data_IF_538912594259
#
_entry.id   IF_538912594259
#
_cell.length_a   1.000
_cell.length_b   1.000
_cell.length_c   1.000
_cell.angle_alpha   90.00
_cell.angle_beta   90.00
_cell.angle_gamma   90.00
#
_symmetry.space_group_name_H-M   'P 1'
#
loop_
_entity.id
_entity.type
_entity.pdbx_description
1 polymer ?
#
# COMPACT_ATOMS: atom_id res chain seq x y z
N UNK A 1 6.01 -29.65 17.86
CA UNK A 1 7.05 -28.29 18.36
C UNK A 1 7.57 -27.48 17.23
N UNK A 2 7.62 -26.43 17.02
CA UNK A 2 8.17 -25.70 15.83
C UNK A 2 7.31 -24.60 15.03
N UNK A 3 6.26 -24.22 15.73
CA UNK A 3 5.55 -23.78 15.18
C UNK A 3 5.36 -22.05 15.41
N UNK A 4 5.67 -21.69 14.72
CA UNK A 4 5.18 -19.69 15.52
C UNK A 4 4.64 -19.70 14.92
N UNK A 5 3.82 -18.30 16.00
CA UNK A 5 2.50 -18.02 16.03
C UNK A 5 2.97 -15.97 15.94
N UNK A 6 2.22 -15.38 15.03
CA UNK A 6 2.51 -13.79 14.59
C UNK A 6 1.29 -13.47 14.63
N UNK A 7 1.05 -11.74 15.00
CA UNK A 7 -0.63 -11.55 14.22
C UNK A 7 -0.29 -11.37 12.98
N UNK A 8 -1.55 -11.94 12.57
CA UNK A 8 -2.28 -11.39 11.01
C UNK A 8 -2.03 -10.26 10.48
N UNK A 9 -0.94 -10.27 9.62
CA UNK A 9 -0.70 -9.54 8.19
C UNK A 9 -2.02 -8.22 7.78
N UNK A 10 -1.51 -6.75 7.88
CA UNK A 10 -1.98 -5.73 7.85
C UNK A 10 -1.41 -5.06 6.64
N UNK A 11 -2.28 -5.45 4.97
CA UNK A 11 -1.77 -4.84 3.87
C UNK A 11 -2.68 -3.37 3.63
N UNK A 12 -1.71 -2.34 3.76
CA UNK A 12 -2.49 -0.84 3.72
C UNK A 12 -2.40 -0.82 2.11
N UNK A 13 -1.56 -1.15 1.52
CA UNK A 13 -1.41 -0.99 -0.23
C UNK A 13 -1.75 -2.25 -0.72
N UNK A 14 -3.07 -2.26 -1.73
CA UNK A 14 -3.07 -3.26 -2.47
C UNK A 14 -4.44 -3.18 -3.69
N UNK A 15 -4.10 -3.23 -5.22
CA UNK A 15 -4.83 -2.69 -5.68
C UNK A 15 -5.69 -4.09 -6.48
N UNK A 16 -5.36 -5.30 -6.38
CA UNK A 16 -5.78 -6.80 -6.93
C UNK A 16 -5.21 -7.60 -6.36
N UNK A 17 -5.84 -8.87 -6.58
CA UNK A 17 -5.59 -10.36 -6.61
C UNK A 17 -6.63 -11.35 -6.89
N UNK A 18 -6.13 -12.48 -7.24
CA UNK A 18 -6.91 -13.50 -7.99
C UNK A 18 -8.26 -12.97 -9.29
N UNK A 19 -7.54 -12.29 -9.77
CA UNK A 19 -8.19 -11.75 -11.17
C UNK A 19 -9.09 -10.63 -10.91
N UNK A 20 -9.55 -10.09 -9.99
CA UNK A 20 -10.14 -8.61 -9.19
C UNK A 20 -9.20 -7.78 -8.90
N UNK A 21 -9.81 -6.87 -8.88
CA UNK A 21 -8.81 -5.01 -8.68
C UNK A 21 -10.13 -4.32 -7.89
N UNK A 22 -9.60 -3.66 -6.70
CA UNK A 22 -10.39 -2.86 -6.19
C UNK A 22 -11.06 -1.58 -6.34
N UNK A 23 -10.31 -1.17 -8.01
CA UNK A 23 -11.81 -0.01 -8.90
C UNK A 23 -12.25 -0.85 -9.42
N UNK A 24 -12.68 -1.92 -10.05
CA UNK A 24 -13.27 -2.36 -10.44
C UNK A 24 -15.21 -2.07 -9.99
N UNK A 25 -15.20 -1.77 -9.56
CA UNK A 25 -16.53 -1.68 -8.21
C UNK A 25 -17.80 -3.21 -8.79
N UNK A 26 -16.46 -3.95 -8.33
CA UNK A 26 -17.37 -5.40 -8.28
C UNK A 26 -16.89 -5.71 -7.21
N UNK A 27 -18.30 -6.26 -6.51
CA UNK A 27 -18.60 -6.96 -5.30
C UNK A 27 -18.53 -8.25 -4.75
N UNK A 28 -18.24 -9.05 -5.78
CA UNK A 28 -17.91 -10.31 -5.84
C UNK A 28 -16.38 -10.78 -5.96
N UNK A 29 -15.76 -9.66 -7.31
CA UNK A 29 -14.37 -9.92 -7.18
C UNK A 29 -13.87 -9.55 -6.04
N UNK A 30 -13.77 -8.67 -5.54
CA UNK A 30 -13.36 -7.97 -4.12
C UNK A 30 -13.64 -9.17 -2.80
N UNK A 31 -14.39 -9.45 -2.86
CA UNK A 31 -15.01 -11.20 -1.88
C UNK A 31 -13.98 -12.13 -2.30
N UNK A 32 -13.68 -12.24 -3.76
CA UNK A 32 -12.50 -13.42 -3.75
C UNK A 32 -11.45 -12.62 -3.83
N UNK A 33 -10.93 -11.69 -4.21
CA UNK A 33 -9.73 -10.83 -3.32
C UNK A 33 -9.65 -11.26 -1.95
N UNK A 34 -10.41 -10.69 -1.20
CA UNK A 34 -10.51 -11.09 0.35
C UNK A 34 -10.43 -12.39 0.82
N UNK A 35 -10.84 -13.33 0.16
CA UNK A 35 -10.60 -14.63 0.52
C UNK A 35 -9.10 -15.34 -0.06
N UNK A 36 -8.72 -14.56 -1.20
CA UNK A 36 -7.04 -15.06 -1.75
C UNK A 36 -5.91 -14.20 -0.58
N UNK A 37 -6.69 -13.00 -0.13
CA UNK A 37 -5.25 -12.42 0.21
C UNK A 37 -5.33 -13.15 1.73
N UNK A 38 -6.17 -14.31 2.27
CA UNK A 38 -6.24 -14.22 3.94
C UNK A 38 -5.41 -15.72 3.33
N UNK A 39 -5.51 -16.54 2.56
CA UNK A 39 -4.62 -17.95 2.20
C UNK A 39 -3.12 -16.99 2.24
N UNK A 40 -2.60 -16.04 2.24
CA UNK A 40 -1.45 -15.11 2.18
C UNK A 40 -1.14 -14.70 3.82
N UNK A 41 -2.10 -14.89 4.88
CA UNK A 41 -2.07 -14.69 5.85
C UNK A 41 -2.52 -13.02 6.33
N UNK A 42 -2.74 -12.38 5.39
CA UNK A 42 -3.45 -10.66 5.24
C UNK A 42 -4.67 -11.41 6.18
N UNK A 43 -4.97 -10.75 7.21
CA UNK A 43 -6.30 -10.75 7.89
C UNK A 43 -7.01 -9.57 7.93
N UNK A 44 -6.25 -8.36 7.63
CA UNK A 44 -7.04 -7.24 7.16
C UNK A 44 -6.27 -6.19 6.35
N UNK A 45 -7.03 -5.33 5.16
CA UNK A 45 -6.11 -4.96 4.28
C UNK A 45 -7.27 -3.48 3.69
N UNK A 46 -6.37 -2.50 2.84
CA UNK A 46 -6.89 -1.65 2.55
C UNK A 46 -6.88 -1.57 1.13
N UNK A 47 -8.62 -1.88 0.71
CA UNK A 47 -8.29 -2.16 -1.14
C UNK A 47 -8.20 -0.50 -1.45
N UNK A 48 -7.29 -0.49 -2.59
CA UNK A 48 -6.28 0.51 -3.13
C UNK A 48 -6.85 1.23 -4.34
N UNK A 49 -7.72 2.08 -4.60
CA UNK A 49 -7.86 2.44 -6.11
C UNK A 49 -6.68 3.22 -6.94
N UNK A 50 -7.22 3.15 -8.61
CA UNK A 50 -6.20 3.62 -9.38
C UNK A 50 -6.75 4.72 -9.62
N UNK A 51 -5.80 5.82 -10.40
CA UNK A 51 -6.21 6.87 -10.91
C UNK A 51 -7.28 6.52 -12.17
N UNK A 52 -8.49 7.22 -12.03
CA UNK A 52 -9.94 6.38 -13.00
C UNK A 52 -10.65 7.59 -12.75
N UNK A 53 -11.88 7.46 -13.44
CA UNK A 53 -12.55 9.13 -13.19
C UNK A 53 -13.14 8.75 -12.12
N UNK A 54 -13.61 9.82 -11.70
CA UNK A 54 -14.78 10.07 -10.86
C UNK A 54 -15.74 9.34 -10.81
N UNK A 55 -16.61 9.07 -11.28
CA UNK A 55 -17.46 8.17 -11.49
C UNK A 55 -16.85 6.64 -11.07
N UNK A 56 -15.40 6.15 -11.67
CA UNK A 56 -15.38 4.80 -11.41
C UNK A 56 -14.73 4.99 -9.82
N UNK A 57 -14.21 6.11 -9.56
CA UNK A 57 -13.58 5.89 -8.25
C UNK A 57 -14.54 5.78 -7.14
N UNK A 58 -16.10 6.82 -7.49
CA UNK A 58 -17.07 6.88 -6.50
C UNK A 58 -17.53 5.24 -6.44
N UNK A 59 -17.52 4.48 -7.25
CA UNK A 59 -18.51 3.49 -7.52
C UNK A 59 -17.44 2.55 -6.19
N UNK A 60 -16.13 2.24 -7.04
CA UNK A 60 -15.34 1.77 -6.30
C UNK A 60 -15.12 2.17 -4.77
N UNK A 61 -15.19 3.05 -4.29
CA UNK A 61 -15.24 3.32 -2.93
C UNK A 61 -17.29 2.98 -2.14
N UNK A 62 -18.20 2.85 -2.85
CA UNK A 62 -19.57 2.41 -2.75
C UNK A 62 -19.12 1.09 -2.28
N UNK A 63 -18.73 0.36 -3.32
CA UNK A 63 -18.84 -1.34 -3.53
C UNK A 63 -17.76 -1.75 -2.09
N UNK A 64 -16.43 -0.92 -2.31
CA UNK A 64 -16.21 -1.41 -0.48
C UNK A 64 -16.74 -1.15 0.41
N UNK A 65 -17.19 -0.01 0.72
CA UNK A 65 -18.11 -0.16 1.88
C UNK A 65 -19.06 -0.94 2.12
N UNK A 66 -19.78 -1.10 1.30
CA UNK A 66 -20.51 -2.27 0.63
C UNK A 66 -20.15 -3.65 1.33
N UNK A 67 -18.74 -3.95 1.11
CA UNK A 67 -18.07 -5.24 1.63
C UNK A 67 -17.64 -5.11 3.15
N UNK A 68 -17.49 -4.36 3.71
CA UNK A 68 -16.93 -4.25 4.67
C UNK A 68 -17.48 -5.14 6.25
N UNK A 69 -18.37 -5.22 6.25
CA UNK A 69 -19.45 -6.31 7.46
C UNK A 69 -19.48 -7.56 6.47
N UNK A 70 -18.47 -8.24 5.86
CA UNK A 70 -18.11 -9.52 4.87
C UNK A 70 -17.40 -10.31 5.97
N UNK A 71 -17.65 -11.66 6.60
CA UNK A 71 -16.87 -12.23 7.28
C UNK A 71 -16.01 -13.46 6.40
N UNK A 72 -16.07 -13.41 5.16
CA UNK A 72 -15.65 -14.19 4.50
C UNK A 72 -14.07 -13.71 3.88
N UNK A 73 -13.18 -14.37 4.17
CA UNK A 73 -11.84 -13.75 3.82
C UNK A 73 -10.97 -12.68 4.75
N UNK A 74 -10.15 -11.80 4.13
CA UNK A 74 -9.72 -10.66 5.20
C UNK A 74 -9.85 -9.57 4.80
N UNK A 75 -10.69 -9.59 6.10
CA UNK A 75 -11.38 -7.73 6.93
C UNK A 75 -11.16 -6.72 5.93
N UNK A 76 -11.74 -5.80 4.78
CA UNK A 76 -11.33 -4.54 4.94
C UNK A 76 -11.83 -3.78 6.23
N UNK A 77 -10.45 -2.91 6.30
CA UNK A 77 -10.52 -2.13 7.23
C UNK A 77 -10.45 -0.40 6.66
N UNK A 78 -10.69 -0.20 5.92
CA UNK A 78 -10.59 0.82 5.83
C UNK A 78 -10.31 0.95 3.79
N UNK A 79 -9.63 2.38 3.30
CA UNK A 79 -9.30 2.43 1.85
C UNK A 79 -8.06 3.54 1.89
N UNK A 80 -7.26 3.15 0.86
CA UNK A 80 -6.28 3.72 0.20
C UNK A 80 -6.57 4.35 -1.22
N UNK A 81 -6.65 5.63 -0.64
CA UNK A 81 -6.74 6.33 -2.46
C UNK A 81 -5.94 6.83 -3.05
N UNK A 82 -5.64 5.64 -3.80
CA UNK A 82 -3.91 5.99 -4.84
C UNK A 82 -4.27 6.84 -5.99
N UNK A 83 -4.37 7.95 -5.90
CA UNK A 83 -4.42 8.69 -7.04
C UNK A 83 -6.06 9.26 -6.65
N UNK A 84 -6.57 10.03 -7.79
CA UNK A 84 -6.12 10.94 -8.88
C UNK A 84 -4.61 12.09 -8.60
N UNK A 85 -4.72 12.37 -7.31
CA UNK A 85 -3.73 13.93 -6.57
C UNK A 85 -2.47 13.27 -6.79
N UNK A 86 -1.72 13.08 -7.85
CA UNK A 86 -0.51 12.65 -8.43
C UNK A 86 0.11 13.38 -9.66
N UNK A 87 1.35 13.42 -9.35
CA UNK A 87 2.10 13.82 -10.82
C UNK A 87 1.88 13.40 -11.82
N UNK A 88 1.80 14.02 -13.05
CA UNK A 88 1.66 13.59 -14.09
C UNK A 88 3.16 13.09 -14.46
N UNK A 89 4.62 13.93 -14.11
CA UNK A 89 5.93 13.87 -14.18
C UNK A 89 5.87 11.98 -13.78
N UNK A 90 5.42 12.34 -12.78
CA UNK A 90 5.60 10.30 -11.59
C UNK A 90 4.99 9.51 -11.47
N UNK A 91 3.76 9.12 -12.86
CA UNK A 91 2.50 8.51 -12.80
C UNK A 91 2.43 6.86 -12.78
N UNK A 92 4.06 6.73 -12.84
CA UNK A 92 4.28 4.99 -13.38
C UNK A 92 3.56 4.78 -14.24
N UNK A 93 2.83 3.87 -13.65
CA UNK A 93 1.13 2.78 -14.68
C UNK A 93 0.03 3.26 -14.29
N UNK A 94 0.09 4.18 -13.65
CA UNK A 94 -1.31 5.21 -13.65
C UNK A 94 -1.50 6.03 -15.22
N UNK A 95 -2.95 5.84 -15.02
CA UNK A 95 -3.33 6.29 -16.55
C UNK A 95 -3.49 8.25 -16.53
N UNK A 96 -2.79 8.69 -17.28
CA UNK A 96 -2.70 10.29 -17.44
C UNK A 96 -3.95 11.28 -17.63
N UNK A 97 -4.80 10.55 -18.27
CA UNK A 97 -6.31 11.31 -18.41
C UNK A 97 -6.62 11.59 -17.35
N UNK A 98 -7.00 10.76 -16.61
CA UNK A 98 -7.55 11.29 -14.70
C UNK A 98 -6.80 12.06 -14.23
N UNK A 99 -6.20 12.00 -14.10
CA UNK A 99 -4.87 12.72 -13.05
C UNK A 99 -5.38 13.98 -13.18
N UNK A 100 -5.44 14.38 -11.67
CA UNK A 100 -6.14 15.87 -10.87
C UNK A 100 -4.70 16.67 -10.41
N UNK A 101 -5.03 17.93 -10.05
CA UNK A 101 -4.17 18.06 -8.85
C UNK A 101 -5.17 18.71 -7.41
N UNK A 102 -4.48 18.13 -6.54
CA UNK A 102 -4.89 18.21 -5.29
C UNK A 102 -5.87 19.09 -5.01
N UNK A 103 -7.29 18.94 -4.82
CA UNK A 103 -8.17 19.43 -4.49
C UNK A 103 -8.92 19.23 -3.04
N UNK A 104 -8.91 19.73 -2.37
CA UNK A 104 -9.51 19.20 -0.83
C UNK A 104 -11.15 19.22 -0.97
N UNK A 105 -11.62 19.73 -2.00
CA UNK A 105 -13.20 19.66 -1.77
C UNK A 105 -13.32 18.70 -3.45
N UNK A 106 -12.61 18.84 -3.87
CA UNK A 106 -13.17 16.72 -4.41
C UNK A 106 -12.71 15.48 -3.60
N UNK A 107 -11.84 15.67 -2.76
CA UNK A 107 -11.54 14.56 -1.83
C UNK A 107 -12.49 14.27 -0.99
N UNK A 108 -12.74 15.77 -0.32
CA UNK A 108 -13.67 15.47 0.82
C UNK A 108 -15.30 14.89 0.40
N UNK A 109 -15.62 14.86 -1.06
CA UNK A 109 -16.75 14.89 -1.95
C UNK A 109 -16.35 12.70 -2.09
N UNK A 110 -15.37 12.47 -1.57
CA UNK A 110 -15.00 11.01 -1.80
C UNK A 110 -15.07 10.72 -0.46
N UNK A 111 -14.30 10.95 0.20
CA UNK A 111 -14.44 10.73 1.62
C UNK A 111 -15.48 10.72 1.94
N UNK A 112 -16.78 11.86 2.06
CA UNK A 112 -17.76 12.01 2.45
C UNK A 112 -18.92 10.53 1.91
N UNK A 113 -18.34 10.56 0.73
CA UNK A 113 -19.56 9.40 -0.47
C UNK A 113 -19.57 8.17 0.49
N UNK A 114 -18.55 7.82 0.82
CA UNK A 114 -18.29 6.49 1.40
C UNK A 114 -18.13 6.30 3.29
N UNK A 115 -18.84 7.49 3.20
CA UNK A 115 -19.08 7.37 5.18
C UNK A 115 -17.64 7.44 5.85
N UNK A 116 -16.74 7.86 5.20
CA UNK A 116 -15.14 8.21 5.98
C UNK A 116 -14.26 7.12 6.12
N UNK A 117 -14.74 6.02 5.11
CA UNK A 117 -13.59 4.63 5.47
C UNK A 117 -12.06 5.13 4.40
N UNK A 118 -12.07 6.05 3.65
CA UNK A 118 -10.48 6.49 3.57
C UNK A 118 -9.74 6.59 4.56
N UNK A 119 -8.72 5.78 5.03
CA UNK A 119 -8.07 5.65 5.55
C UNK A 119 -6.36 6.54 5.44
N UNK A 120 -5.91 6.37 3.75
CA UNK A 120 -4.80 6.84 3.49
C UNK A 120 -5.60 7.39 2.53
N UNK A 121 -4.78 8.87 1.55
CA UNK A 121 -4.84 9.72 0.89
C UNK A 121 -3.24 9.70 0.17
N UNK A 122 -2.83 9.73 -1.25
CA UNK A 122 -1.84 9.56 -1.59
C UNK A 122 -1.74 11.44 -2.77
N UNK A 123 -0.68 11.84 -2.39
CA UNK A 123 -0.51 12.83 -3.09
C UNK A 123 1.06 13.05 -3.59
N UNK A 124 0.82 13.93 -4.81
CA UNK A 124 1.97 14.97 -4.94
C UNK A 124 2.00 16.58 -4.91
N UNK A 125 2.50 16.62 -3.63
CA UNK A 125 2.54 17.81 -2.80
C UNK A 125 2.43 18.90 -4.01
N UNK A 126 3.77 19.36 -4.90
CA UNK A 126 4.53 19.94 -5.90
C UNK A 126 3.22 20.57 -6.88
N UNK A 127 2.11 19.52 -6.58
CA UNK A 127 0.77 19.48 -7.50
C UNK A 127 -0.27 20.27 -6.63
N UNK A 128 -0.09 20.66 -5.76
CA UNK A 128 -1.46 21.74 -4.68
C UNK A 128 -1.25 22.81 -4.97
N UNK A 129 -1.86 23.05 -5.79
CA UNK A 129 -1.61 24.54 -6.53
C UNK A 129 -2.09 25.52 -5.11
N UNK A 130 -3.45 24.98 -4.40
CA UNK A 130 -3.52 25.69 -3.01
C UNK A 130 -2.87 25.70 -2.15
N UNK A 131 -2.34 24.76 -2.02
CA UNK A 131 -1.94 24.77 -0.59
C UNK A 131 -2.20 24.19 0.09
N UNK A 132 -3.18 23.81 1.18
CA UNK A 132 -4.20 23.71 1.66
C UNK A 132 -4.30 22.14 2.01
N UNK A 133 -4.47 21.79 0.76
CA UNK A 133 -5.11 19.65 0.98
C UNK A 133 -4.34 19.36 2.26
N UNK A 134 -2.63 18.75 2.45
CA UNK A 134 -2.06 18.44 3.54
C UNK A 134 -2.62 18.84 4.58
N UNK A 135 -3.47 20.03 4.87
CA UNK A 135 -3.46 20.69 6.29
C UNK A 135 -4.77 20.37 6.49
N UNK A 136 -5.10 20.16 5.47
CA UNK A 136 -7.55 19.81 5.41
C UNK A 136 -7.37 18.12 5.46
N UNK A 137 -6.88 17.42 4.96
CA UNK A 137 -6.59 15.80 4.67
C UNK A 137 -6.22 15.61 5.49
N UNK A 138 -5.43 15.89 6.54
CA UNK A 138 -4.33 15.19 7.57
C UNK A 138 -5.26 14.97 9.18
N UNK A 139 -6.05 15.96 8.94
CA UNK A 139 -7.61 15.80 10.08
C UNK A 139 -8.27 14.83 10.16
N UNK A 140 -8.91 14.40 8.76
CA UNK A 140 -9.70 12.88 8.11
C UNK A 140 -8.60 11.89 7.92
N UNK A 141 -7.98 11.78 7.49
CA UNK A 141 -7.10 10.13 7.41
C UNK A 141 -5.14 10.94 7.02
N UNK A 142 -4.47 9.39 7.16
CA UNK A 142 -2.99 9.47 6.82
C UNK A 142 -3.03 10.30 5.58
N UNK A 143 -2.19 11.00 5.07
CA UNK A 143 -1.86 11.95 3.72
C UNK A 143 -0.60 11.48 4.01
N UNK A 144 -0.16 10.60 2.28
CA UNK A 144 1.37 10.10 2.15
C UNK A 144 1.39 10.67 0.67
N UNK A 145 2.60 11.00 0.42
CA UNK A 145 3.60 11.48 -0.19
C UNK A 145 3.66 10.29 -1.62
N UNK A 146 3.25 10.40 -2.57
CA UNK A 146 3.37 9.83 -3.61
C UNK A 146 3.27 9.81 -5.12
N UNK A 147 4.41 9.37 -6.02
CA UNK A 147 4.20 9.66 -7.35
C UNK A 147 4.22 11.06 -7.45
N UNK A 148 5.00 11.47 -7.35
CA UNK A 148 5.93 12.92 -7.19
C UNK A 148 7.21 13.21 -7.18
N UNK A 149 7.31 14.65 -8.51
CA UNK A 149 8.65 15.03 -8.68
C UNK A 149 9.45 16.18 -7.60
N UNK A 150 8.74 16.30 -6.62
CA UNK A 150 9.21 17.03 -5.61
C UNK A 150 10.67 16.45 -5.06
N UNK A 151 11.56 18.14 -4.52
CA UNK A 151 12.90 17.32 -4.20
C UNK A 151 12.88 17.42 -2.91
N UNK A 152 13.60 17.29 -1.91
CA UNK A 152 13.88 17.06 -0.66
C UNK A 152 13.37 18.20 0.68
N UNK A 153 12.93 19.58 -0.40
CA UNK A 153 12.76 20.73 0.36
C UNK A 153 10.97 20.50 0.47
N UNK A 154 10.93 20.62 -0.32
CA UNK A 154 8.98 20.22 -1.16
C UNK A 154 8.65 19.05 -0.11
N UNK A 155 9.43 18.37 0.00
CA UNK A 155 9.08 17.18 0.56
C UNK A 155 8.60 17.40 2.10
N UNK A 156 10.18 18.00 2.93
CA UNK A 156 10.36 18.45 4.12
C UNK A 156 8.78 19.34 4.64
N UNK A 157 8.47 20.20 3.45
CA UNK A 157 7.30 20.91 3.43
C UNK A 157 6.19 20.41 3.70
N UNK A 158 5.94 19.18 3.01
CA UNK A 158 4.88 18.77 3.23
C UNK A 158 4.52 17.86 4.25
N UNK A 159 5.61 17.37 4.62
CA UNK A 159 5.87 16.58 6.04
C UNK A 159 5.36 17.69 7.68
N UNK A 160 6.14 19.26 7.29
CA UNK A 160 5.49 20.02 8.47
C UNK A 160 3.85 20.33 8.53
N UNK A 161 3.60 20.22 7.44
CA UNK A 161 1.87 20.43 6.77
C UNK A 161 0.97 19.23 7.23
N UNK A 162 1.64 18.01 7.45
CA UNK A 162 0.47 16.76 8.25
C UNK A 162 1.18 15.50 7.40
N UNK A 163 2.03 15.75 6.13
CA UNK A 163 2.26 14.27 5.83
C UNK A 163 3.04 13.78 6.61
N UNK A 164 2.81 11.98 6.56
CA UNK A 164 3.21 11.30 7.48
C UNK A 164 3.88 9.98 7.12
N UNK A 165 3.54 9.93 5.97
CA UNK A 165 3.61 8.52 5.36
C UNK A 165 4.14 8.71 3.92
N UNK A 166 4.81 8.03 3.16
CA UNK A 166 5.43 7.54 2.09
C UNK A 166 4.97 6.66 1.08
N UNK A 167 4.27 6.78 -0.02
CA UNK A 167 3.73 5.45 -0.94
C UNK A 167 4.98 4.79 -1.47
N UNK A 168 4.79 3.44 -1.12
CA UNK A 168 6.25 2.67 -1.75
C UNK A 168 7.72 3.58 -2.29
N UNK A 169 7.95 3.48 -1.50
CA UNK A 169 9.09 4.37 -1.15
C UNK A 169 10.47 3.65 -2.30
N UNK A 170 10.61 5.07 -2.67
CA UNK A 170 12.14 4.81 -4.09
C UNK A 170 10.75 4.71 -5.44
N UNK A 171 10.01 4.04 -5.42
CA UNK A 171 9.05 4.02 -6.50
C UNK A 171 8.17 5.38 -6.94
N UNK A 172 8.34 6.17 -8.38
CA UNK A 172 7.74 6.82 -8.86
C UNK A 172 8.14 8.10 -7.70
N UNK A 173 9.44 8.40 -7.26
CA UNK A 173 9.46 9.61 -6.53
C UNK A 173 10.83 10.22 -6.81
N UNK A 174 11.33 11.02 -5.83
CA UNK A 174 13.26 11.58 -6.44
C UNK A 174 13.69 10.94 -5.82
N UNK A 175 14.91 9.72 -6.30
CA UNK A 175 15.78 8.90 -5.57
C UNK A 175 16.73 9.93 -4.28
N UNK A 176 17.41 8.92 -3.97
CA UNK A 176 18.73 9.58 -2.72
C UNK A 176 19.65 9.79 -3.67
N UNK A 177 20.21 10.95 -4.01
CA UNK A 177 21.76 11.23 -4.64
C UNK A 177 22.47 12.01 -3.02
N UNK A 178 23.78 12.38 -3.09
CA UNK A 178 24.37 12.80 -2.12
C UNK A 178 23.93 14.48 -2.70
N UNK A 179 23.90 14.90 -3.46
CA UNK A 179 23.56 16.64 -3.53
C UNK A 179 22.33 16.55 -4.03
N UNK A 180 21.62 16.00 -3.66
CA UNK A 180 20.29 15.98 -3.99
C UNK A 180 19.13 14.56 -3.16
N UNK A 181 19.51 14.98 -2.12
CA UNK A 181 18.39 13.80 -1.50
C UNK A 181 17.20 13.30 -1.81
N UNK A 182 16.32 14.21 -2.54
CA UNK A 182 14.86 13.62 -2.97
C UNK A 182 13.98 13.83 -1.72
N UNK A 183 13.12 13.12 -2.32
CA UNK A 183 11.66 11.93 -0.84
C UNK A 183 12.34 11.48 -0.12
N UNK A 184 12.94 10.01 -1.04
CA UNK A 184 14.12 9.28 -0.16
C UNK A 184 14.43 9.88 1.10
N UNK A 185 15.71 10.78 0.79
CA UNK A 185 16.28 11.51 1.51
C UNK A 185 15.46 11.87 2.77
N UNK A 186 14.89 12.76 2.50
CA UNK A 186 13.58 13.54 3.54
C UNK A 186 13.21 12.91 4.47
N UNK A 187 12.47 11.28 4.11
CA UNK A 187 11.85 10.35 4.87
C UNK A 187 12.67 9.82 5.94
N UNK A 188 14.05 9.40 5.45
CA UNK A 188 15.24 9.37 6.15
C UNK A 188 15.54 9.91 7.42
N UNK A 189 15.23 10.98 7.22
CA UNK A 189 15.70 12.27 7.70
C UNK A 189 15.11 12.77 8.67
N UNK A 190 13.46 12.37 8.44
CA UNK A 190 12.37 12.91 9.27
C UNK A 190 11.89 11.46 10.27
N UNK A 191 12.28 11.57 11.67
CA UNK A 191 11.54 10.19 12.61
C UNK A 191 10.36 10.34 12.68
N UNK A 192 9.62 11.11 11.73
CA UNK A 192 8.12 10.97 11.92
C UNK A 192 7.23 10.67 10.67
N UNK A 193 7.67 10.15 10.09
CA UNK A 193 7.05 9.58 8.09
C UNK A 193 7.75 8.29 8.05
N UNK A 194 6.37 7.01 8.14
CA UNK A 194 6.57 6.13 7.95
C UNK A 194 6.75 5.91 6.57
N UNK A 195 7.48 4.79 5.71
CA UNK A 195 7.90 4.57 4.25
C UNK A 195 7.25 3.31 4.05
N UNK A 196 6.58 3.16 2.90
CA UNK A 196 6.47 1.43 2.51
C UNK A 196 6.87 0.98 1.65
N UNK A 197 7.56 -0.39 1.82
CA UNK A 197 8.70 -0.96 0.81
C UNK A 197 7.72 -2.08 0.58
N UNK A 198 7.64 -2.46 -1.07
CA UNK A 198 7.60 -3.61 -1.66
C UNK A 198 8.75 -4.17 -1.86
N UNK A 199 8.79 -5.46 -1.06
CA UNK A 199 9.99 -6.12 -0.56
C UNK A 199 9.89 -7.35 -1.50
N UNK A 200 9.60 -7.39 -2.90
CA UNK A 200 9.93 -8.42 -3.61
C UNK A 200 11.10 -8.73 -4.42
N UNK A 201 11.73 -8.12 -4.34
CA UNK A 201 13.48 -8.04 -4.61
C UNK A 201 13.37 -7.41 -6.45
N UNK A 202 12.30 -7.11 -7.07
CA UNK A 202 12.05 -6.59 -8.14
C UNK A 202 12.16 -5.03 -8.34
N UNK A 203 11.02 -4.91 -6.93
CA UNK A 203 10.65 -3.10 -6.86
C UNK A 203 12.46 -2.92 -6.26
N UNK A 204 12.95 -3.53 -5.54
CA UNK A 204 13.89 -2.51 -4.58
C UNK A 204 15.16 -3.97 -4.31
N UNK A 205 15.81 -3.27 -4.53
CA UNK A 205 16.87 -4.52 -4.48
C UNK A 205 17.19 -4.76 -3.09
N UNK A 206 17.64 -5.94 -2.50
CA UNK A 206 18.07 -6.57 -1.24
C UNK A 206 18.75 -5.92 -0.23
N UNK A 207 19.58 -5.28 -1.28
CA UNK A 207 20.48 -4.64 -0.31
C UNK A 207 20.24 -3.21 -0.02
N UNK A 208 18.86 -2.60 -0.97
CA UNK A 208 18.52 -1.37 -0.23
C UNK A 208 17.28 -1.09 0.47
N UNK A 209 16.94 -2.58 0.45
CA UNK A 209 15.71 -2.94 1.81
C UNK A 209 16.47 -3.02 2.75
N UNK A 210 17.59 -3.84 2.95
CA UNK A 210 18.42 -3.68 4.38
C UNK A 210 18.65 -2.57 4.79
N UNK A 211 19.38 -1.69 4.04
CA UNK A 211 19.74 -0.32 4.43
C UNK A 211 18.67 0.61 4.95
N UNK A 212 17.17 0.09 4.20
CA UNK A 212 16.21 1.06 4.34
C UNK A 212 15.77 0.04 6.06
N UNK A 213 15.64 -0.72 6.37
CA UNK A 213 15.28 -1.27 7.82
C UNK A 213 16.89 -1.14 8.49
N UNK A 214 17.76 -0.90 7.90
CA UNK A 214 18.78 -0.40 8.81
C UNK A 214 19.29 1.21 9.74
N UNK A 215 18.06 2.39 8.89
CA UNK A 215 17.83 3.29 8.98
C UNK A 215 16.61 3.72 9.61
N UNK A 216 15.74 2.83 9.28
CA UNK A 216 14.27 3.04 10.35
C UNK A 216 13.24 1.93 10.43
N UNK A 217 14.08 0.76 11.39
CA UNK A 217 13.51 -0.09 11.67
C UNK A 217 11.82 -0.71 12.04
N UNK A 218 11.74 0.94 12.42
CA UNK A 218 9.92 1.44 13.48
C UNK A 218 9.42 1.40 12.45
N UNK A 219 9.99 2.36 10.98
CA UNK A 219 9.03 3.28 10.24
C UNK A 219 8.61 2.93 8.88
N UNK A 220 8.95 1.60 9.00
CA UNK A 220 8.78 0.63 7.71
C UNK A 220 7.28 -0.18 7.46
N UNK A 221 7.00 0.36 6.58
CA UNK A 221 5.29 -0.30 6.43
C UNK A 221 5.54 -1.40 5.11
N UNK A 222 5.49 -2.83 5.21
CA UNK A 222 5.74 -3.47 4.08
C UNK A 222 4.10 -4.01 3.91
N UNK A 223 4.10 -3.58 2.14
CA UNK A 223 3.44 -3.41 1.62
C UNK A 223 3.13 -4.84 0.33
N UNK A 224 2.01 -5.24 -0.29
CA UNK A 224 2.08 -5.63 -1.77
C UNK A 224 2.21 -5.04 -2.89
N UNK A 225 1.38 -4.22 -2.74
CA UNK A 225 1.02 -3.10 -4.00
C UNK A 225 0.96 -4.20 -5.36
N UNK A 226 0.04 -5.33 -5.13
CA UNK A 226 0.01 -6.06 -5.75
C UNK A 226 -1.75 -5.55 -6.40
N UNK A 227 -1.28 -6.25 -7.77
CA UNK A 227 -2.75 -5.76 -8.45
C UNK A 227 -3.27 -7.39 -9.15
N UNK A 228 -4.58 -7.10 -9.89
CA UNK A 228 -5.35 -8.54 -10.05
C UNK A 228 -4.47 -9.56 -10.73
N UNK A 229 -3.33 -9.97 -10.99
CA UNK A 229 -2.65 -10.51 -11.56
C UNK A 229 -1.81 -11.68 -10.47
N UNK A 230 -1.88 -11.12 -9.51
CA UNK A 230 -1.26 -11.96 -8.08
C UNK A 230 -2.52 -12.81 -7.98
N UNK A 231 -1.40 -14.33 -8.16
CA UNK A 231 -2.15 -15.70 -7.81
C UNK A 231 -2.59 -16.04 -9.34
N UNK A 232 -2.43 -15.25 -10.29
CA UNK A 232 -2.37 -15.85 -11.34
C UNK A 232 -1.13 -16.64 -11.97
N UNK A 233 -1.10 -17.26 -13.02
CA UNK A 233 0.01 -18.37 -13.69
C UNK A 233 0.55 -17.09 -14.43
N UNK A 234 1.98 -17.47 -14.36
CA UNK A 234 3.08 -16.57 -15.29
C UNK A 234 2.59 -16.27 -16.60
N UNK A 235 2.98 -15.57 -17.65
CA UNK A 235 2.17 -15.28 -19.01
C UNK A 235 0.69 -14.74 -19.05
N UNK A 236 0.36 -14.17 -17.97
CA UNK A 236 -1.23 -13.72 -17.59
C UNK A 236 -0.90 -12.68 -18.04
N UNK A 237 -2.45 -11.80 -18.51
CA UNK A 237 -2.57 -10.55 -18.66
C UNK A 237 -3.84 -10.13 -17.98
N UNK A 238 -3.34 -8.45 -17.78
CA UNK A 238 -4.65 -8.25 -17.31
C UNK A 238 -5.12 -6.66 -17.17
N UNK A 239 -5.91 -5.89 -16.41
CA UNK A 239 -5.54 -4.00 -16.94
C UNK A 239 -5.36 -3.95 -15.52
N UNK A 240 -4.68 -2.76 -15.30
CA UNK A 240 -4.86 -2.18 -13.90
C UNK A 240 -4.74 -0.64 -14.54
N UNK A 241 -6.01 -0.19 -13.93
CA UNK A 241 -6.57 1.05 -14.41
C UNK A 241 -7.04 0.54 -15.75
N UNK A 242 -6.52 1.80 -16.77
CA UNK A 242 -6.70 1.82 -18.01
C UNK A 242 -5.61 1.14 -18.99
N UNK A 243 -4.88 0.97 -18.16
CA UNK A 243 -3.36 -0.28 -19.05
C UNK A 243 -3.44 -1.54 -19.04
N UNK A 244 -3.03 -2.13 -20.20
CA UNK A 244 -3.16 -3.68 -20.18
C UNK A 244 -1.11 -3.99 -19.73
N UNK A 245 -1.44 -4.61 -18.69
CA UNK A 245 0.42 -5.35 -18.41
C UNK A 245 0.16 -7.06 -18.51
N UNK A 246 1.03 -7.07 -18.74
CA UNK A 246 1.97 -8.79 -18.91
C UNK A 246 2.58 -9.03 -17.57
N UNK A 247 2.28 -10.22 -16.90
CA UNK A 247 3.37 -10.47 -16.53
C UNK A 247 3.97 -11.81 -16.88
N UNK A 248 5.61 -11.64 -16.49
CA UNK A 248 6.50 -12.49 -17.25
C UNK A 248 7.94 -12.79 -15.85
N UNK A 249 8.23 -13.45 -16.06
CA UNK A 249 9.06 -14.04 -14.76
C UNK A 249 8.55 -13.23 -13.42
N UNK A 250 7.50 -13.46 -12.85
CA UNK A 250 7.34 -12.78 -11.73
C UNK A 250 6.99 -11.42 -11.39
N UNK A 251 7.08 -10.49 -12.65
CA UNK A 251 7.29 -9.06 -13.29
C UNK A 251 6.02 -8.48 -14.15
N UNK A 252 5.50 -7.85 -13.06
CA UNK A 252 3.81 -7.03 -14.00
C UNK A 252 4.67 -5.83 -14.93
N UNK A 253 4.45 -5.93 -16.32
CA UNK A 253 5.17 -4.47 -16.93
C UNK A 253 4.26 -4.24 -18.01
N UNK A 254 3.79 -2.96 -18.48
CA UNK A 254 3.27 -2.17 -19.35
C UNK A 254 4.40 -2.77 -20.54
N UNK A 255 3.77 -2.16 -21.89
CA UNK A 255 4.32 -2.86 -22.84
C UNK A 255 5.81 -1.93 -23.10
N UNK A 256 5.84 -0.74 -22.85
CA UNK A 256 6.81 0.00 -22.86
C UNK A 256 7.99 -0.64 -21.87
N UNK A 257 7.73 -1.62 -20.98
CA UNK A 257 8.79 -1.93 -20.07
C UNK A 257 9.04 -1.32 -18.67
N UNK A 258 7.64 -0.40 -18.27
CA UNK A 258 7.36 -0.15 -16.73
C UNK A 258 6.97 -0.66 -16.31
N UNK A 259 7.60 -1.08 -15.16
CA UNK A 259 6.51 -1.78 -13.76
C UNK A 259 5.43 -1.35 -13.18
N UNK A 260 4.57 -2.25 -13.37
CA UNK A 260 2.98 -1.93 -13.17
C UNK A 260 2.63 -2.61 -11.79
N UNK A 261 2.62 -2.06 -10.45
CA UNK A 261 2.49 -3.19 -9.33
C UNK A 261 2.60 -4.57 -9.40
N UNK A 262 2.62 -4.84 -8.25
CA UNK A 262 3.11 -6.06 -8.08
C UNK A 262 2.42 -7.19 -8.34
N UNK A 263 2.86 -8.20 -8.31
CA UNK A 263 2.21 -9.70 -7.92
C UNK A 263 2.60 -10.80 -6.99
N UNK A 264 3.68 -10.18 -6.32
CA UNK A 264 3.75 -10.50 -5.21
C UNK A 264 2.43 -10.54 -4.06
N UNK A 265 2.67 -10.95 -2.30
CA UNK A 265 2.15 -10.86 -1.58
C UNK A 265 2.66 -11.05 -0.23
N UNK A 266 2.46 -10.19 1.00
CA UNK A 266 2.53 -10.66 1.87
C UNK A 266 3.77 -11.47 2.65
N UNK A 267 2.86 -12.89 2.15
CA UNK A 267 3.82 -14.12 2.83
C UNK A 267 4.99 -14.16 1.96
N UNK A 268 4.70 -13.87 0.60
CA UNK A 268 6.21 -13.95 0.16
C UNK A 268 7.45 -13.33 0.44
N UNK A 269 6.95 -11.72 0.76
CA UNK A 269 7.86 -10.69 0.96
C UNK A 269 8.59 -10.93 2.69
N UNK A 270 7.47 -11.68 3.28
CA UNK A 270 8.28 -12.09 4.87
C UNK A 270 9.10 -12.96 4.78
N UNK A 271 8.94 -14.02 3.81
CA UNK A 271 10.52 -15.13 3.03
C UNK A 271 11.99 -14.57 2.96
N UNK A 272 11.13 -13.63 1.93
CA UNK A 272 12.46 -12.62 0.90
C UNK A 272 12.98 -11.82 2.11
N UNK A 273 12.30 -11.00 3.20
CA UNK A 273 13.14 -10.49 4.31
C UNK A 273 14.00 -11.22 5.36
N UNK A 274 13.75 -12.43 5.99
CA UNK A 274 13.76 -13.53 6.41
C UNK A 274 15.33 -14.06 6.09
N UNK A 275 14.99 -14.14 4.32
CA UNK A 275 16.41 -15.07 3.22
C UNK A 275 17.41 -13.72 3.43
N UNK A 276 16.83 -12.33 3.17
CA UNK A 276 17.61 -11.28 3.15
C UNK A 276 18.31 -10.80 4.52
N UNK A 277 18.27 -11.44 5.36
CA UNK A 277 18.87 -11.14 7.12
C UNK A 277 18.33 -10.45 7.76
N UNK A 278 16.59 -9.98 7.36
CA UNK A 278 16.07 -9.17 8.33
C UNK A 278 15.52 -9.86 9.63
N UNK A 279 15.53 -9.69 10.68
CA UNK A 279 15.19 -10.01 11.96
C UNK A 279 13.25 -10.40 11.49
N UNK A 280 12.92 -11.82 12.05
CA UNK A 280 11.51 -12.26 11.59
C UNK A 280 10.77 -10.91 12.68
N UNK A 281 10.95 -11.01 14.12
CA UNK A 281 10.02 -10.23 14.70
C UNK A 281 10.00 -8.61 13.65
N UNK A 282 11.23 -8.50 13.42
CA UNK A 282 11.10 -7.42 12.60
C UNK A 282 10.49 -7.00 11.26
N UNK A 283 10.35 -8.00 10.61
CA UNK A 283 9.44 -8.16 9.59
C UNK A 283 8.63 -8.36 9.50
N UNK A 284 8.18 -9.02 10.48
CA UNK A 284 6.73 -9.59 11.12
C UNK A 284 6.13 -7.55 11.63
N UNK A 285 6.53 -7.20 12.20
CA UNK A 285 6.01 -5.95 13.03
C UNK A 285 5.75 -4.98 11.43
N UNK A 286 6.98 -4.97 10.79
CA UNK A 286 6.50 -4.18 9.53
C UNK A 286 5.26 -4.69 8.63
N UNK A 287 5.10 -5.24 8.53
CA UNK A 287 3.78 -5.62 7.86
C UNK A 287 2.62 -6.04 9.10
N UNK A 288 2.63 -5.77 10.33
CA UNK A 288 1.43 -5.92 11.42
C UNK A 288 1.24 -4.24 11.92
N UNK A 289 2.47 -4.39 13.05
CA UNK A 289 1.80 -3.36 13.95
C UNK A 289 2.02 -1.79 13.04
N UNK A 290 3.00 -1.54 12.47
CA UNK A 290 3.91 -0.20 11.91
C UNK A 290 2.38 -0.25 10.78
N UNK A 291 1.66 -0.86 9.70
CA UNK A 291 0.29 -0.75 9.08
C UNK A 291 -0.90 -0.52 9.77
N UNK A 292 -1.03 -1.17 10.92
CA UNK A 292 -2.28 -1.03 11.92
C UNK A 292 -1.76 0.47 12.67
N UNK A 293 -0.87 1.27 13.43
CA UNK A 293 -0.63 2.46 13.52
C UNK A 293 -1.15 3.50 11.87
N UNK A 294 -0.54 2.86 10.91
CA UNK A 294 -0.73 4.08 9.81
C UNK A 294 -1.85 4.51 9.55
N UNK A 295 -3.02 3.53 9.50
CA UNK A 295 -4.20 3.61 9.62
C UNK A 295 -5.25 3.93 10.90
N UNK A 296 -4.33 3.89 11.98
CA UNK A 296 -5.14 4.29 13.23
C UNK A 296 -6.14 3.16 14.11
N UNK A 297 -5.60 1.67 13.55
CA UNK A 297 -6.21 0.79 13.99
C UNK A 297 -4.98 -0.08 15.09
N UNK A 298 -4.43 0.32 15.60
CA UNK A 298 -2.94 -0.36 16.25
C UNK A 298 -3.92 -1.08 17.70
N UNK A 299 -4.79 -0.16 17.83
CA UNK A 299 -5.60 -0.58 19.40
C UNK A 299 -6.42 -1.81 19.09
N UNK A 300 -6.61 -2.30 17.79
CA UNK A 300 -7.54 -3.23 17.68
C UNK A 300 -6.87 -4.44 17.16
N UNK A 301 -5.71 -4.35 16.01
CA UNK A 301 -5.12 -5.19 15.43
C UNK A 301 -3.60 -4.82 14.97
N UNK A 302 -2.86 -5.71 14.53
CA UNK A 302 -1.35 -5.55 14.32
C UNK A 302 -0.57 -6.32 15.59
N UNK A 303 -1.37 -6.85 16.36
CA UNK A 303 -0.51 -7.62 17.67
C UNK A 303 -1.39 -7.92 18.24
N UNK A 304 -0.47 -9.75 18.76
CA UNK A 304 -1.36 -10.68 19.28
C UNK A 304 -1.05 -9.92 20.93
N UNK A 305 -2.35 -9.28 21.90
CA UNK A 305 -2.85 -8.81 23.19
C UNK A 305 -3.93 -8.76 23.79
N UNK A 306 -4.33 -8.88 24.71
CA UNK A 306 -5.27 -8.84 24.82
C UNK A 306 -6.01 -7.68 25.19
N UNK A 307 -7.81 -7.85 23.90
CA UNK A 307 -8.88 -6.84 23.91
C UNK A 307 -8.66 -6.48 22.25
N UNK A 308 -7.62 -7.03 21.91
CA UNK A 308 -7.30 -6.91 20.43
C UNK A 308 -8.20 -8.15 19.41
N UNK A 309 -8.23 -8.49 18.31
CA UNK A 309 -9.05 -8.88 17.65
C UNK A 309 -8.05 -10.79 17.30
N UNK A 310 -8.53 -11.55 17.45
CA UNK A 310 -7.50 -13.00 17.53
C UNK A 310 -6.80 -13.46 16.26
N UNK A 311 -6.52 -12.09 15.29
CA UNK A 311 -6.05 -12.22 13.85
C UNK A 311 -4.54 -12.84 14.09
N UNK A 312 -4.46 -13.88 13.83
CA UNK A 312 -2.92 -14.52 13.87
C UNK A 312 -2.67 -15.80 12.92
N UNK A 313 -1.58 -15.59 12.64
CA UNK A 313 -0.98 -16.82 11.42
C UNK A 313 -0.02 -17.45 12.16
N UNK A 314 -0.45 -18.80 11.56
CA UNK A 314 1.02 -20.17 12.05
C UNK A 314 2.03 -20.46 11.41
N UNK A 315 2.97 -20.13 11.51
CA UNK A 315 4.06 -20.72 10.25
C UNK A 315 4.58 -21.53 10.83
N UNK A 316 5.38 -22.45 10.16
CA UNK A 316 6.27 -23.93 10.76
C UNK A 316 7.44 -23.49 10.35
N UNK A 317 8.87 -23.87 10.89
CA UNK A 317 10.14 -23.83 10.28
C UNK A 317 10.67 -23.11 9.01
N UNK A 318 9.46 -23.33 8.43
CA UNK A 318 10.05 -22.76 6.71
C UNK A 318 9.71 -21.62 6.45
N UNK A 319 8.83 -21.00 7.58
CA UNK A 319 7.76 -19.78 7.52
C UNK A 319 6.82 -20.26 6.59
N UNK A 320 6.63 -21.34 5.95
CA UNK A 320 4.98 -21.83 5.32
C UNK A 320 3.87 -21.80 6.49
N UNK A 321 2.69 -20.95 5.53
CA UNK A 321 1.35 -21.12 6.59
C UNK A 321 1.24 -22.21 6.87
N UNK A 322 0.56 -22.61 7.98
CA UNK A 322 0.05 -24.08 8.33
C UNK A 322 -1.84 -23.54 8.70
N UNK A 323 -2.06 -22.02 9.19
CA UNK A 323 -3.29 -21.58 9.45
C UNK A 323 -3.92 -20.48 10.04
N UNK A 324 -4.40 -19.65 9.34
CA UNK A 324 -4.63 -18.35 9.47
C UNK A 324 -6.08 -18.47 10.70
N UNK A 325 -6.25 -17.26 11.45
CA UNK A 325 -7.70 -17.55 12.44
C UNK A 325 -7.58 -15.65 12.37
N UNK A 326 -8.62 -15.12 12.08
CA UNK A 326 -9.57 -14.00 11.91
C UNK A 326 -11.09 -13.98 12.43
#
# INVERSE_FOLDING_TARGET
>A
AGYTIVPGFVDVHVHGGAGADSSDGDAEGLRNMAKFLLTKGVTSFCPTTMTVSDAEILKALETIRSCMDDKEGAKIVGVNLEGPFISPKKKGAQGDEFIQAPDYDVFKKYYDSCGGIIKLVDIAPECDVRGDFVEKASKLCTVSIAHTATDYDGAVDAFKKGVTHATHLYNAMSGLAHRAPGVVGAVFDNENVCGELICDGIHIHPAVVRTTFKLMPERVCVISDAMRLSGVEDGGQGMLGVNLVTVKDGKATLPDGTIAGSVTNLHAELKNLVSWGIPLETAVRAMTLTPAKEIGMENEIGSLAPGKRADLVVLDENLEIVAVYH
#
